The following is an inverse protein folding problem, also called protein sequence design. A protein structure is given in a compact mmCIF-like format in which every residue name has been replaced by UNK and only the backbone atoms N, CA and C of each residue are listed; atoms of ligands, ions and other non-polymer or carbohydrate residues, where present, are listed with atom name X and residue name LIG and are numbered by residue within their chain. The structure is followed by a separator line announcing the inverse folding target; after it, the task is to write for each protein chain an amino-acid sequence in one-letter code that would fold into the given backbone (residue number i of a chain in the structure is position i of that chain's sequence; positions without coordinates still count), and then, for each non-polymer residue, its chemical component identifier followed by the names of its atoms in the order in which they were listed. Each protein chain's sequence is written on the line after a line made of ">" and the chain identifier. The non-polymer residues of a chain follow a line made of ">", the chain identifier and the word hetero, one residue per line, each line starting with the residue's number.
data_IF_487528066397
#
_entry.id   IF_487528066397
#
_cell.length_a   1.000
_cell.length_b   1.000
_cell.length_c   1.000
_cell.angle_alpha   90.00
_cell.angle_beta   90.00
_cell.angle_gamma   90.00
#
_symmetry.space_group_name_H-M   'P 1'
#
loop_
_entity.id
_entity.type
_entity.pdbx_description
1 polymer ?
#
# COMPACT_ATOMS: atom_id res chain seq x y z
N UNK A 1 5.25 1.76 18.94
CA UNK A 1 4.50 1.90 17.55
C UNK A 1 4.79 2.50 16.41
N UNK A 2 5.04 2.58 15.21
CA UNK A 2 5.13 3.36 14.23
C UNK A 2 4.18 4.18 14.00
N UNK A 3 4.34 5.23 13.20
CA UNK A 3 3.67 6.76 12.83
C UNK A 3 2.76 6.32 12.08
N UNK A 4 3.14 5.39 10.87
CA UNK A 4 2.43 5.11 9.82
C UNK A 4 1.30 3.78 9.93
N UNK A 5 1.54 2.90 11.20
CA UNK A 5 1.26 1.81 11.44
C UNK A 5 -0.85 2.59 12.26
N UNK A 6 -0.05 3.34 13.03
CA UNK A 6 -1.62 4.12 13.97
C UNK A 6 -2.01 4.79 12.72
N UNK A 7 -1.44 5.31 11.58
CA UNK A 7 -2.53 5.94 10.21
C UNK A 7 -3.33 5.28 9.40
N UNK A 8 -2.72 3.44 8.90
CA UNK A 8 -3.16 2.33 8.84
C UNK A 8 -4.47 2.58 9.97
N UNK A 9 -3.96 2.14 10.94
CA UNK A 9 -5.35 1.69 12.34
C UNK A 9 -6.81 2.98 12.13
N UNK A 10 -6.51 4.07 11.93
CA UNK A 10 -7.09 5.09 12.21
C UNK A 10 -7.96 5.54 10.61
N UNK A 11 -7.06 4.68 9.77
CA UNK A 11 -8.07 4.68 8.01
C UNK A 11 -9.31 4.08 8.15
N UNK A 12 -10.76 4.44 7.41
CA UNK A 12 -11.58 3.59 7.09
C UNK A 12 -11.71 2.45 6.73
N UNK A 13 -11.91 1.15 7.23
CA UNK A 13 -11.98 -0.06 7.42
C UNK A 13 -12.11 -0.49 5.92
N UNK A 14 -12.69 1.08 5.05
CA UNK A 14 -13.34 0.69 3.30
C UNK A 14 -12.40 1.55 2.51
N UNK A 15 -11.08 1.99 2.47
CA UNK A 15 -9.98 2.58 1.90
C UNK A 15 -8.73 1.29 1.75
N UNK A 16 -8.66 1.50 0.38
CA UNK A 16 -7.52 0.85 -0.01
C UNK A 16 -6.50 1.50 0.45
N UNK A 17 -5.20 1.49 1.37
CA UNK A 17 -4.06 2.08 1.60
C UNK A 17 -2.63 1.05 0.49
N UNK A 18 -1.96 2.40 0.15
CA UNK A 18 -0.82 1.73 -0.40
C UNK A 18 0.17 2.50 0.79
N UNK A 19 1.14 1.58 0.88
CA UNK A 19 2.59 2.06 2.35
C UNK A 19 3.34 2.01 0.98
N UNK A 20 4.16 3.57 1.60
CA UNK A 20 5.44 4.31 0.73
C UNK A 20 6.72 4.02 1.66
N UNK A 21 7.55 2.96 1.50
CA UNK A 21 8.61 3.44 2.22
C UNK A 21 9.74 2.74 2.56
N UNK A 22 10.63 3.03 3.63
CA UNK A 22 11.84 1.86 3.56
C UNK A 22 11.81 1.36 4.66
N UNK A 23 12.73 0.12 4.69
CA UNK A 23 13.37 -0.73 5.93
C UNK A 23 11.31 -1.59 6.36
N UNK A 24 10.77 -1.58 5.35
CA UNK A 24 9.04 -1.81 5.81
C UNK A 24 9.09 -2.92 6.65
N UNK A 25 8.38 -3.18 7.78
CA UNK A 25 8.18 -4.51 8.56
C UNK A 25 7.20 -5.10 8.25
N UNK A 26 7.54 -6.17 7.33
CA UNK A 26 6.33 -7.01 7.32
C UNK A 26 5.66 -7.88 8.14
N UNK A 27 6.15 -8.41 8.63
CA UNK A 27 5.82 -9.25 9.91
C UNK A 27 5.57 -8.28 10.72
N UNK A 28 5.22 -6.98 11.64
CA UNK A 28 4.61 -6.24 12.01
C UNK A 28 3.13 -5.93 11.33
N UNK A 29 3.56 -5.88 9.98
CA UNK A 29 2.03 -5.20 9.19
C UNK A 29 1.21 -6.51 8.81
N UNK A 30 1.80 -7.65 8.93
CA UNK A 30 0.90 -9.35 8.66
C UNK A 30 0.52 -9.65 10.29
N UNK A 31 1.17 -9.24 11.36
CA UNK A 31 0.47 -9.14 12.75
C UNK A 31 -0.60 -8.54 13.44
N UNK A 32 -0.34 -7.48 13.02
CA UNK A 32 -1.77 -6.99 12.97
C UNK A 32 -3.19 -6.90 12.59
N UNK A 33 -2.97 -7.60 11.40
CA UNK A 33 -4.13 -7.78 9.96
C UNK A 33 -4.46 -6.46 9.54
N UNK A 34 -3.56 -5.57 9.32
CA UNK A 34 -3.84 -4.18 8.55
C UNK A 34 -3.98 -4.24 6.85
N UNK A 35 -5.46 -4.23 6.86
CA UNK A 35 -5.88 -3.75 5.22
C UNK A 35 -5.06 -2.84 4.57
N UNK A 36 -4.00 -3.47 4.29
CA UNK A 36 -3.21 -3.07 3.03
C UNK A 36 -3.26 -3.27 1.90
N UNK A 37 -3.49 -2.61 0.60
CA UNK A 37 -3.48 -2.56 -0.72
C UNK A 37 -2.39 -3.50 -1.32
N UNK A 38 -1.19 -2.30 -1.35
CA UNK A 38 0.07 -2.55 -1.44
C UNK A 38 1.36 -1.68 -0.90
N UNK A 39 2.29 -2.03 -0.95
CA UNK A 39 3.62 -1.98 -0.44
C UNK A 39 4.26 -1.72 -1.30
N UNK A 40 5.18 -0.15 -1.55
CA UNK A 40 5.84 0.64 -2.21
C UNK A 40 7.17 0.00 -1.42
N UNK A 41 8.16 -0.74 -1.42
CA UNK A 41 9.55 -0.91 -0.04
C UNK A 41 10.15 -0.09 -1.38
N UNK A 42 11.06 1.28 -0.94
CA UNK A 42 11.85 2.13 -1.38
C UNK A 42 13.58 1.92 -0.54
N UNK A 43 13.61 0.70 0.02
CA UNK A 43 15.21 0.90 0.53
C UNK A 43 16.24 0.50 -0.78
N UNK A 44 15.70 -0.53 -1.57
CA UNK A 44 16.69 -0.39 -2.68
C UNK A 44 16.44 0.28 -3.58
N UNK A 45 15.65 1.01 -4.12
CA UNK A 45 15.33 2.12 -5.19
C UNK A 45 14.53 3.34 -4.78
N UNK A 46 14.70 4.00 -4.83
CA UNK A 46 14.34 5.20 -4.31
C UNK A 46 14.12 6.57 -5.40
N UNK A 47 14.31 5.85 -6.30
CA UNK A 47 14.05 6.53 -7.86
C UNK A 47 12.57 7.28 -8.07
N UNK A 48 12.15 8.49 -7.94
CA UNK A 48 10.76 8.37 -8.77
C UNK A 48 10.04 7.95 -9.65
N UNK A 49 11.05 7.69 -10.37
CA UNK A 49 11.04 6.91 -11.63
C UNK A 49 10.21 5.37 -11.13
N UNK A 50 10.89 4.36 -10.31
CA UNK A 50 10.45 3.46 -9.78
C UNK A 50 9.15 3.77 -8.82
N UNK A 51 8.65 4.76 -7.99
CA UNK A 51 7.32 5.31 -6.87
C UNK A 51 6.71 5.16 -8.01
N UNK A 52 6.96 6.29 -9.17
CA UNK A 52 5.71 6.15 -10.17
C UNK A 52 4.98 5.23 -10.31
N UNK A 53 6.19 4.34 -11.25
CA UNK A 53 6.07 2.98 -11.68
C UNK A 53 5.05 2.45 -10.65
N UNK A 54 5.64 2.13 -9.55
CA UNK A 54 4.54 1.07 -9.23
C UNK A 54 2.97 1.50 -8.48
N UNK A 55 3.24 2.90 -7.84
CA UNK A 55 2.21 3.56 -7.88
C UNK A 55 1.18 3.55 -9.10
N UNK A 56 1.48 3.71 -10.13
CA UNK A 56 0.59 2.92 -11.56
C UNK A 56 -0.24 1.87 -11.56
N UNK A 57 0.96 0.87 -11.22
CA UNK A 57 0.79 -0.51 -11.17
C UNK A 57 -0.72 -0.85 -10.41
N UNK A 58 0.05 -0.56 -9.02
CA UNK A 58 -1.58 -0.18 -7.93
C UNK A 58 -2.44 0.23 -8.26
N UNK A 59 -2.59 0.97 -8.69
CA UNK A 59 -3.73 2.02 -9.46
C UNK A 59 -4.58 1.20 -10.88
N UNK A 60 -3.66 0.66 -11.36
CA UNK A 60 -4.41 0.30 -12.53
C UNK A 60 -5.10 -1.05 -12.12
N UNK A 61 -4.49 -2.02 -11.25
CA UNK A 61 -5.01 -2.85 -10.42
C UNK A 61 -6.56 -2.34 -10.04
N UNK A 62 -6.26 -1.64 -8.78
CA UNK A 62 -7.84 -0.63 -8.49
C UNK A 62 -8.22 -0.59 -9.40
N UNK A 63 -8.34 0.23 -10.19
CA UNK A 63 -9.41 0.19 -11.49
C UNK A 63 -10.07 -0.48 -12.34
N UNK A 64 -9.04 -1.50 -12.77
CA UNK A 64 -9.54 -2.53 -13.63
C UNK A 64 -10.16 -3.92 -12.66
N UNK A 65 -9.75 -3.93 -11.46
CA UNK A 65 -10.62 -4.95 -10.28
C UNK A 65 -12.12 -4.58 -9.83
N UNK A 66 -12.48 -3.14 -10.14
CA UNK A 66 -13.51 -2.26 -9.53
C UNK A 66 -14.26 -2.54 -10.93
N UNK A 67 -13.65 -2.18 -12.41
CA UNK A 67 -14.27 -2.51 -13.55
C UNK A 67 -15.18 -3.78 -13.98
N UNK A 68 -14.70 -4.89 -13.41
CA UNK A 68 -14.81 -6.54 -13.33
C UNK A 68 -15.92 -6.68 -12.38
N UNK A 69 -16.22 -5.56 -11.30
CA UNK A 69 -17.13 -5.90 -10.11
C UNK A 69 -18.11 -4.81 -10.88
N UNK A 70 -18.63 -4.25 -11.19
CA UNK A 70 -19.64 -2.97 -12.30
C UNK A 70 -20.42 -3.78 -12.63
N UNK A 71 -20.43 -4.81 -13.64
CA UNK A 71 -21.32 -5.77 -14.02
C UNK A 71 -22.59 -6.17 -13.77
#
# INVERSE_FOLDING_TARGET
>A
MKLYLKSIQFSSKKSEVIIIGSQIDYDELYRNHYSVFGVIDITNNKSLKYIKEKIHFYLEEIYEFKKDNSD
#
